data_IF_781370335411
#
_entry.id   IF_781370335411
#
_cell.length_a   1.000
_cell.length_b   1.000
_cell.length_c   1.000
_cell.angle_alpha   90.00
_cell.angle_beta   90.00
_cell.angle_gamma   90.00
#
_symmetry.space_group_name_H-M   'P 1'
#
loop_
_entity.id
_entity.type
_entity.pdbx_description
1 polymer ?
#
# COMPACT_ATOMS: atom_id res chain seq x y z
N UNK A 1 -10.81 13.65 -8.88
CA UNK A 1 -10.99 13.82 -7.62
C UNK A 1 -9.99 15.13 -6.91
N UNK A 2 -8.90 14.77 -7.18
CA UNK A 2 -7.68 15.67 -6.45
C UNK A 2 -8.00 17.42 -6.50
N UNK A 3 -8.55 18.05 -7.84
CA UNK A 3 -9.13 19.12 -7.65
C UNK A 3 -9.93 19.27 -6.82
N UNK A 4 -11.25 18.53 -7.02
CA UNK A 4 -12.09 18.33 -6.44
C UNK A 4 -12.19 18.55 -4.81
N UNK A 5 -11.10 17.78 -4.11
CA UNK A 5 -10.77 18.19 -2.64
C UNK A 5 -9.35 18.74 -2.43
N UNK A 6 -9.18 19.81 -3.43
CA UNK A 6 -8.17 21.06 -2.97
C UNK A 6 -7.08 20.44 -2.75
N UNK A 7 -6.50 19.22 -3.61
CA UNK A 7 -5.37 18.43 -3.52
C UNK A 7 -5.08 18.52 -1.81
N UNK A 8 -6.06 17.82 -0.83
CA UNK A 8 -5.74 17.57 0.78
C UNK A 8 -6.76 16.17 0.58
N UNK A 9 -5.52 15.48 1.43
CA UNK A 9 -5.93 14.40 2.55
C UNK A 9 -7.26 14.28 2.91
N UNK A 10 -8.20 12.97 2.28
CA UNK A 10 -9.53 13.15 3.31
C UNK A 10 -9.44 12.41 4.19
N UNK A 11 -7.97 11.56 4.24
CA UNK A 11 -8.42 10.40 5.20
C UNK A 11 -8.09 10.82 6.98
N UNK A 12 -8.66 10.53 7.52
CA UNK A 12 -8.30 11.02 8.95
C UNK A 12 -8.12 12.08 9.84
N UNK A 13 -8.36 13.23 9.24
CA UNK A 13 -7.56 14.85 9.58
C UNK A 13 -6.04 14.60 8.53
N UNK A 14 -5.65 13.49 7.88
CA UNK A 14 -4.55 13.76 7.23
C UNK A 14 -4.42 15.38 6.98
N UNK A 15 -3.52 16.81 6.72
CA UNK A 15 -3.04 17.31 6.60
C UNK A 15 -1.91 17.40 5.00
N UNK A 16 -1.54 16.14 4.57
CA UNK A 16 -0.52 15.87 4.10
C UNK A 16 -1.39 16.06 2.34
N UNK A 17 -0.56 16.69 1.70
CA UNK A 17 -0.91 17.00 0.03
C UNK A 17 -1.90 15.22 -0.40
N UNK A 18 -2.45 15.10 -1.40
CA UNK A 18 -3.16 14.48 -1.55
C UNK A 18 -2.13 14.41 -3.18
N UNK A 19 -2.04 12.83 -3.45
CA UNK A 19 -1.34 12.86 -4.56
C UNK A 19 -1.48 12.06 -5.66
N UNK A 20 -2.45 10.89 -4.98
CA UNK A 20 -3.55 9.72 -5.04
C UNK A 20 -4.64 10.02 -4.95
N UNK A 21 -5.73 9.32 -5.77
CA UNK A 21 -7.33 8.76 -5.80
C UNK A 21 -7.03 7.77 -5.11
N UNK A 22 -7.91 7.58 -3.96
CA UNK A 22 -8.11 5.90 -2.92
C UNK A 22 -9.61 5.89 -3.13
N UNK A 23 -10.22 4.59 -2.85
CA UNK A 23 -11.33 4.14 -3.05
C UNK A 23 -12.00 4.21 -1.49
N UNK A 24 -12.98 5.01 -1.12
CA UNK A 24 -13.61 4.86 0.08
C UNK A 24 -13.95 3.55 0.71
N UNK A 25 -14.54 2.30 -0.14
CA UNK A 25 -14.42 1.13 -0.23
C UNK A 25 -13.58 0.69 -1.27
N UNK A 26 -13.09 -0.60 -0.77
CA UNK A 26 -11.42 -0.60 -1.45
C UNK A 26 -12.57 -1.93 -3.13
N UNK A 27 -12.08 -1.88 -3.65
CA UNK A 27 -12.38 -2.81 -4.39
C UNK A 27 -12.30 -4.22 -4.57
N UNK A 28 -11.23 -4.43 -3.43
CA UNK A 28 -11.80 -5.93 -2.85
C UNK A 28 -12.67 -6.49 -2.35
N UNK A 29 -12.91 -5.11 -1.73
CA UNK A 29 -14.74 -5.31 -0.70
C UNK A 29 -15.55 -4.46 -1.39
N UNK A 30 -15.99 -4.95 -3.00
CA UNK A 30 -17.01 -4.74 -3.84
C UNK A 30 -17.25 -3.20 -4.28
N UNK A 31 -16.15 -2.60 -3.89
CA UNK A 31 -16.42 -0.76 -4.22
C UNK A 31 -16.39 -0.87 -5.46
N UNK A 32 -16.88 0.47 -5.86
CA UNK A 32 -16.78 1.18 -7.06
C UNK A 32 -15.94 2.01 -7.64
N UNK A 33 -15.73 2.10 -8.85
CA UNK A 33 -15.04 3.15 -8.76
C UNK A 33 -15.88 4.53 -9.81
N UNK A 34 -16.93 4.73 -8.98
CA UNK A 34 -18.05 5.85 -9.26
C UNK A 34 -17.21 6.99 -8.52
N UNK A 35 -17.89 8.03 -8.94
CA UNK A 35 -17.29 9.37 -8.00
C UNK A 35 -17.62 9.58 -6.51
N UNK A 36 -18.75 8.88 -5.96
CA UNK A 36 -18.69 9.12 -4.46
C UNK A 36 -18.02 7.81 -3.71
N UNK A 37 -17.77 6.92 -4.76
CA UNK A 37 -16.98 6.21 -4.38
C UNK A 37 -15.18 6.61 -3.93
N UNK A 38 -15.15 7.52 -4.61
CA UNK A 38 -13.27 8.27 -4.46
C UNK A 38 -13.24 9.29 -3.81
N UNK A 39 -11.75 9.33 -3.31
CA UNK A 39 -12.10 10.62 -2.62
C UNK A 39 -9.89 10.38 -2.73
N UNK A 40 -10.03 11.86 -2.63
CA UNK A 40 -7.91 12.47 -2.79
C UNK A 40 -7.45 11.65 -1.49
N UNK A 41 -6.14 11.23 -1.77
CA UNK A 41 -5.04 10.52 -0.03
C UNK A 41 -3.77 10.63 -1.09
N UNK A 42 -2.93 11.08 0.09
CA UNK A 42 -1.88 11.37 0.27
C UNK A 42 -1.44 9.29 0.16
N UNK A 43 0.06 9.28 -0.87
CA UNK A 43 0.74 8.03 -0.64
C UNK A 43 0.71 7.33 0.51
N UNK A 44 0.63 7.41 1.54
CA UNK A 44 1.14 6.89 2.84
C UNK A 44 -0.16 6.29 3.53
N UNK A 45 -1.57 7.54 3.45
CA UNK A 45 -2.85 6.74 3.44
C UNK A 45 -3.52 5.84 2.88
N UNK A 46 -3.15 5.93 1.39
CA UNK A 46 -3.75 5.34 0.27
C UNK A 46 -2.92 4.04 0.52
N UNK A 47 -1.78 3.56 0.54
CA UNK A 47 -1.01 2.37 0.95
C UNK A 47 -1.16 1.75 2.07
N UNK A 48 -1.28 2.24 3.02
CA UNK A 48 -1.65 2.01 4.33
C UNK A 48 -2.96 1.32 4.75
N UNK A 49 -3.79 1.18 3.35
CA UNK A 49 -4.97 0.88 3.90
C UNK A 49 -5.32 -1.34 3.32
N UNK A 50 -4.20 -1.21 2.11
CA UNK A 50 -4.31 -2.30 1.84
C UNK A 50 -3.24 -2.85 2.74
N UNK A 51 -2.24 -2.61 3.80
CA UNK A 51 -1.57 -3.43 4.43
C UNK A 51 -2.60 -3.13 6.05
N UNK A 52 -3.48 -4.70 6.08
CA UNK A 52 -3.71 -5.03 7.02
C UNK A 52 -2.82 -5.91 8.01
N UNK A 53 -1.98 -4.44 8.68
CA UNK A 53 -0.75 -4.97 9.18
C UNK A 53 -0.76 -6.14 10.46
N UNK A 54 -0.81 -7.25 9.96
CA UNK A 54 -1.16 -8.55 10.81
C UNK A 54 -0.24 -8.46 11.91
N UNK A 55 0.93 -7.81 12.45
CA UNK A 55 1.55 -7.97 14.18
C UNK A 55 2.29 -8.42 14.27
N UNK A 56 3.20 -8.98 12.80
CA UNK A 56 4.34 -10.04 12.88
C UNK A 56 5.36 -9.37 11.71
N UNK A 57 6.02 -8.24 12.28
CA UNK A 57 7.31 -8.58 10.94
C UNK A 57 8.26 -9.27 12.58
N UNK A 58 8.57 -10.43 12.04
CA UNK A 58 9.82 -10.92 12.78
C UNK A 58 10.88 -10.17 13.26
N UNK A 59 11.10 -10.23 14.43
CA UNK A 59 12.07 -9.66 14.77
C UNK A 59 13.33 -10.02 14.49
N UNK A 60 13.57 -11.25 13.74
CA UNK A 60 14.92 -11.54 13.26
C UNK A 60 14.04 -12.07 11.92
N UNK A 61 14.70 -12.05 10.50
CA UNK A 61 14.16 -12.85 9.74
C UNK A 61 14.93 -13.89 9.94
N UNK A 62 14.60 -15.06 9.20
CA UNK A 62 15.24 -16.36 9.55
C UNK A 62 16.27 -16.27 8.76
N UNK A 63 17.45 -17.38 8.31
CA UNK A 63 18.34 -17.16 7.80
C UNK A 63 17.43 -17.33 5.66
N UNK A 64 17.45 -18.10 5.89
CA UNK A 64 16.02 -18.25 4.74
C UNK A 64 15.43 -17.09 4.08
N UNK A 65 14.77 -16.35 4.94
CA UNK A 65 14.38 -14.84 4.76
C UNK A 65 15.36 -14.09 4.03
N UNK A 66 16.58 -13.92 5.31
CA UNK A 66 17.65 -13.48 4.34
C UNK A 66 18.28 -13.81 3.09
N UNK A 67 18.72 -14.71 2.54
CA UNK A 67 18.79 -15.26 1.70
C UNK A 67 17.76 -14.91 0.49
N UNK A 68 16.77 -14.88 0.59
CA UNK A 68 15.49 -14.74 -0.63
C UNK A 68 15.96 -13.33 -0.64
N UNK A 69 15.79 -11.64 0.13
CA UNK A 69 16.34 -10.73 0.32
C UNK A 69 17.80 -10.33 -0.62
N UNK A 70 18.44 -11.07 -0.04
CA UNK A 70 19.92 -10.49 -0.69
C UNK A 70 19.71 -10.86 -2.07
N UNK A 71 19.00 -12.32 -2.51
CA UNK A 71 19.01 -12.51 -3.82
C UNK A 71 18.21 -11.73 -4.79
N UNK A 72 16.64 -11.37 -3.96
CA UNK A 72 16.36 -10.19 -4.93
C UNK A 72 16.89 -9.01 -5.11
N UNK A 73 17.72 -8.42 -4.63
CA UNK A 73 18.33 -6.80 -4.09
C UNK A 73 19.61 -7.49 -5.10
N UNK A 74 20.64 -8.61 -5.67
CA UNK A 74 21.33 -9.15 -6.62
C UNK A 74 20.87 -9.19 -8.08
N UNK A 75 19.67 -9.80 -8.02
CA UNK A 75 18.82 -9.76 -8.69
C UNK A 75 18.30 -8.15 -9.24
N UNK A 76 18.59 -7.18 -8.54
CA UNK A 76 18.32 -6.38 -8.84
C UNK A 76 16.77 -5.49 -8.81
N UNK A 77 15.80 -6.26 -8.15
CA UNK A 77 14.51 -6.27 -8.40
C UNK A 77 14.12 -4.82 -6.97
N UNK A 78 13.55 -4.11 -7.51
CA UNK A 78 13.04 -2.93 -6.96
C UNK A 78 11.84 -3.01 -5.92
N UNK A 79 12.57 -2.45 -4.57
CA UNK A 79 11.74 -2.60 -3.78
C UNK A 79 10.18 -2.38 -3.55
N UNK A 80 9.67 -1.68 -4.51
CA UNK A 80 8.21 -1.53 -4.93
C UNK A 80 7.58 -2.31 -6.02
N UNK A 81 8.49 -2.79 -6.46
CA UNK A 81 7.93 -4.23 -7.54
C UNK A 81 7.89 -5.32 -6.87
N UNK A 82 6.76 -5.50 -6.12
CA UNK A 82 5.90 -7.03 -5.94
C UNK A 82 6.68 -7.65 -4.76
N UNK A 83 7.47 -7.49 -3.83
CA UNK A 83 7.84 -8.28 -2.73
C UNK A 83 6.12 -9.05 -1.40
N UNK A 84 5.02 -9.23 -2.45
CA UNK A 84 3.80 -9.72 -1.66
C UNK A 84 3.68 -11.09 -2.51
N UNK A 85 4.72 -11.84 -3.17
CA UNK A 85 4.29 -12.35 -3.49
C UNK A 85 5.74 -13.94 -3.07
N UNK A 86 6.04 -13.31 -1.69
CA UNK A 86 7.51 -14.81 -1.66
C UNK A 86 6.92 -15.11 -0.12
N UNK A 87 5.59 -14.93 0.40
CA UNK A 87 4.28 -15.98 1.55
C UNK A 87 4.50 -17.08 1.20
N UNK A 88 3.96 -17.64 -0.28
CA UNK A 88 2.70 -18.36 -0.59
C UNK A 88 3.25 -19.72 -1.54
N UNK A 89 4.70 -19.98 -1.25
CA UNK A 89 5.42 -21.16 -2.11
C UNK A 89 6.37 -21.60 -1.30
N UNK A 90 5.86 -22.51 -0.10
CA UNK A 90 6.68 -23.47 0.43
C UNK A 90 6.27 -23.90 1.70
#
# INVERSE_FOLDING_TARGET
MLNRDGWRCQINDCEAPATTVDHIVRRADEGTSELDNLRAACTRCNFGRDAEWTGAVPEKLSLGQRWAVIRLDLLGVPHDAERTAVQTML
#
